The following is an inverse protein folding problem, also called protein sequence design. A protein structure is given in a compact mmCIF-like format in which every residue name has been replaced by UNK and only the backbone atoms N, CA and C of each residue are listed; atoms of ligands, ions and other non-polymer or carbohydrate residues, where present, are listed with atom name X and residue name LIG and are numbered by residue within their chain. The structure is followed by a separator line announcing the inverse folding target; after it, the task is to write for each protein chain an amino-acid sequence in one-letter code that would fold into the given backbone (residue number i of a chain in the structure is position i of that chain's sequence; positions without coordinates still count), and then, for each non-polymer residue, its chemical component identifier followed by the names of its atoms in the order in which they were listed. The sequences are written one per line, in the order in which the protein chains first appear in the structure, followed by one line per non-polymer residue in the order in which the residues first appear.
data_IF_279131598401
#
_entry.id   IF_279131598401
#
_cell.length_a   1.000
_cell.length_b   1.000
_cell.length_c   1.000
_cell.angle_alpha   90.00
_cell.angle_beta   90.00
_cell.angle_gamma   90.00
#
_symmetry.space_group_name_H-M   'P 1'
#
loop_
_entity.id
_entity.type
_entity.pdbx_description
1 polymer ?
#
# COMPACT_ATOMS: atom_id res chain seq x y z
N UNK A 1 25.01 -5.17 -15.50
CA UNK A 1 23.71 -5.39 -15.27
C UNK A 1 22.91 -6.64 -15.53
N UNK A 2 22.82 -6.53 -16.51
CA UNK A 2 22.25 -8.40 -17.28
C UNK A 2 22.49 -9.50 -16.60
N UNK A 3 24.11 -9.43 -16.07
CA UNK A 3 24.46 -10.82 -15.22
C UNK A 3 23.79 -10.62 -14.21
N UNK A 4 23.92 -9.49 -13.41
CA UNK A 4 23.29 -9.45 -11.93
C UNK A 4 21.92 -9.54 -12.10
N UNK A 5 21.22 -9.30 -12.96
CA UNK A 5 19.77 -9.78 -13.34
C UNK A 5 19.45 -11.22 -13.50
N UNK A 6 20.66 -11.61 -14.08
CA UNK A 6 20.18 -13.20 -13.98
C UNK A 6 20.31 -13.59 -12.95
N UNK A 7 21.48 -13.21 -12.57
CA UNK A 7 21.71 -13.90 -11.21
C UNK A 7 20.27 -14.09 -10.31
N UNK A 8 19.98 -12.66 -10.15
CA UNK A 8 18.79 -12.51 -9.13
C UNK A 8 17.64 -13.55 -9.78
N UNK A 9 17.25 -13.74 -11.10
CA UNK A 9 16.36 -14.74 -11.58
C UNK A 9 16.65 -16.06 -10.87
N UNK A 10 17.95 -16.40 -10.92
CA UNK A 10 18.49 -17.45 -10.74
C UNK A 10 17.94 -18.10 -9.55
N UNK A 11 19.01 -16.90 -8.03
CA UNK A 11 18.32 -17.24 -7.06
C UNK A 11 17.60 -16.73 -6.30
N UNK A 12 16.45 -16.34 -6.77
CA UNK A 12 15.43 -15.62 -6.10
C UNK A 12 13.66 -16.27 -6.75
N UNK A 13 14.27 -17.06 -8.05
CA UNK A 13 12.67 -17.62 -8.09
C UNK A 13 12.07 -18.34 -7.25
N UNK A 14 12.22 -18.98 -6.47
CA UNK A 14 11.93 -20.05 -5.89
C UNK A 14 10.88 -19.30 -4.74
N UNK A 15 11.42 -17.72 -4.31
CA UNK A 15 10.68 -16.90 -3.69
C UNK A 15 9.61 -16.23 -4.65
N UNK A 16 9.80 -15.82 -6.15
CA UNK A 16 9.01 -15.72 -6.88
C UNK A 16 8.01 -16.48 -7.09
N UNK A 17 7.47 -17.84 -7.07
CA UNK A 17 7.10 -18.74 -7.30
C UNK A 17 5.78 -18.58 -5.66
N UNK A 18 6.63 -19.13 -4.34
CA UNK A 18 6.55 -19.08 -3.24
C UNK A 18 5.26 -17.73 -3.22
N UNK A 19 5.87 -16.49 -4.07
CA UNK A 19 4.65 -15.46 -3.65
C UNK A 19 3.40 -15.47 -4.57
N UNK A 20 3.47 -16.33 -6.21
CA UNK A 20 2.65 -16.52 -6.86
C UNK A 20 1.74 -17.56 -6.03
N UNK A 21 2.27 -18.76 -5.65
CA UNK A 21 1.54 -20.20 -5.90
C UNK A 21 0.35 -19.91 -4.58
N UNK A 22 0.90 -18.96 -2.71
CA UNK A 22 0.23 -18.67 -1.73
C UNK A 22 -1.20 -17.88 -2.09
N UNK A 23 -0.74 -16.70 -2.47
CA UNK A 23 -1.64 -15.45 -2.31
C UNK A 23 -3.08 -16.45 -3.70
N UNK A 24 -2.49 -17.10 -4.75
CA UNK A 24 -3.72 -17.59 -5.78
C UNK A 24 -4.10 -18.59 -5.00
N UNK A 25 -3.53 -19.47 -4.29
CA UNK A 25 -4.34 -20.57 -3.79
C UNK A 25 -5.62 -20.51 -2.97
N UNK A 26 -4.80 -19.35 -2.24
CA UNK A 26 -5.99 -19.15 -0.98
C UNK A 26 -6.83 -18.38 -1.71
N UNK A 27 -6.84 -17.73 -2.77
CA UNK A 27 -7.89 -16.97 -3.75
C UNK A 27 -8.31 -17.93 -4.55
N UNK A 28 -7.94 -18.91 -5.62
CA UNK A 28 -9.26 -19.81 -6.29
C UNK A 28 -9.82 -21.00 -4.68
N UNK A 29 -9.03 -21.04 -3.85
CA UNK A 29 -10.21 -21.91 -2.92
C UNK A 29 -11.09 -20.64 -2.24
N UNK A 30 -10.95 -19.07 -2.09
CA UNK A 30 -12.06 -18.12 -1.65
C UNK A 30 -13.31 -19.09 -2.73
N UNK A 31 -13.13 -18.67 -4.03
CA UNK A 31 -13.91 -18.66 -5.24
C UNK A 31 -14.65 -20.11 -5.41
N UNK A 32 -13.75 -21.56 -5.03
CA UNK A 32 -14.84 -22.29 -4.79
C UNK A 32 -14.95 -22.83 -3.71
N UNK A 33 -14.68 -22.11 -2.82
CA UNK A 33 -15.30 -22.70 -1.48
C UNK A 33 -17.15 -21.69 -1.23
N UNK A 34 -17.20 -20.22 -2.12
CA UNK A 34 -18.68 -19.15 -1.81
C UNK A 34 -19.06 -19.94 -3.29
N UNK A 35 -18.65 -20.97 -3.91
CA UNK A 35 -19.73 -21.38 -5.07
C UNK A 35 -20.81 -21.97 -4.90
N UNK A 36 -20.57 -22.78 -3.56
CA UNK A 36 -21.85 -23.53 -2.50
C UNK A 36 -22.54 -23.00 -2.43
N UNK A 37 -22.77 -21.29 -1.92
CA UNK A 37 -23.47 -20.84 -0.94
C UNK A 37 -24.85 -19.93 -2.49
N UNK A 38 -24.72 -20.28 -3.32
CA UNK A 38 -25.32 -18.88 -4.30
C UNK A 38 -25.93 -19.94 -5.58
N UNK A 39 -26.87 -19.68 -6.62
CA UNK A 39 -27.65 -20.20 -6.91
C UNK A 39 -26.83 -19.58 -8.77
N UNK A 40 -26.66 -20.09 -9.73
CA UNK A 40 -25.46 -19.90 -10.84
C UNK A 40 -26.50 -18.60 -11.80
N UNK A 41 -27.71 -18.37 -10.84
CA UNK A 41 -28.54 -16.95 -11.48
C UNK A 41 -28.04 -15.59 -11.03
N UNK A 42 -26.35 -15.69 -9.97
CA UNK A 42 -26.58 -14.71 -9.58
C UNK A 42 -24.98 -13.97 -9.35
N UNK A 43 -24.96 -14.09 -10.76
CA UNK A 43 -23.26 -13.36 -11.46
C UNK A 43 -23.42 -12.11 -10.58
N UNK A 44 -23.74 -11.36 -9.97
CA UNK A 44 -23.30 -9.89 -9.70
C UNK A 44 -22.16 -10.61 -8.69
N UNK A 45 -22.27 -11.90 -7.58
CA UNK A 45 -21.82 -12.17 -6.42
C UNK A 45 -19.92 -12.81 -7.02
N UNK A 46 -20.22 -13.14 -7.64
CA UNK A 46 -18.36 -14.15 -8.15
C UNK A 46 -18.04 -13.02 -8.69
N UNK A 47 -18.49 -12.02 -9.14
CA UNK A 47 -17.08 -11.10 -10.03
C UNK A 47 -16.77 -9.83 -8.37
N UNK A 48 -17.41 -10.30 -7.91
CA UNK A 48 -17.14 -9.20 -6.51
C UNK A 48 -16.39 -9.85 -5.53
N UNK A 49 -16.28 -11.32 -5.43
CA UNK A 49 -15.62 -12.40 -4.92
C UNK A 49 -14.29 -12.07 -5.33
N UNK A 50 -14.08 -11.73 -6.99
CA UNK A 50 -12.90 -11.15 -7.36
C UNK A 50 -11.94 -10.47 -7.04
N UNK A 51 -12.53 -9.26 -6.46
CA UNK A 51 -12.41 -8.31 -5.60
C UNK A 51 -11.16 -8.42 -4.83
N UNK A 52 -10.93 -9.95 -4.55
CA UNK A 52 -10.04 -10.27 -3.23
C UNK A 52 -9.08 -10.45 -3.90
N UNK A 53 -8.81 -10.33 -5.40
CA UNK A 53 -7.53 -10.85 -5.59
C UNK A 53 -6.26 -9.78 -5.82
N UNK A 54 -7.48 -8.22 -5.63
CA UNK A 54 -6.85 -7.10 -5.79
C UNK A 54 -6.15 -6.66 -4.26
N UNK A 55 -6.90 -7.22 -3.25
CA UNK A 55 -6.55 -7.05 -2.16
C UNK A 55 -5.04 -7.73 -1.81
N UNK A 56 -5.12 -9.18 -2.30
CA UNK A 56 -3.99 -9.99 -2.12
C UNK A 56 -2.77 -10.03 -3.06
N UNK A 57 -3.09 -9.07 -4.07
CA UNK A 57 -1.63 -8.58 -4.83
C UNK A 57 -1.48 -7.30 -3.97
N UNK A 58 -2.47 -6.54 -3.61
CA UNK A 58 -1.79 -5.11 -2.90
C UNK A 58 -0.78 -5.77 -1.37
N UNK A 59 -1.39 -6.60 -0.93
CA UNK A 59 -0.96 -7.39 0.34
C UNK A 59 1.10 -7.66 -0.07
N UNK A 60 0.91 -8.46 -1.20
CA UNK A 60 2.54 -9.32 -1.95
C UNK A 60 2.81 -8.00 -2.49
N UNK A 61 2.40 -7.09 -2.75
CA UNK A 61 3.26 -5.79 -2.92
C UNK A 61 3.92 -5.20 -2.35
N UNK A 62 3.78 -5.19 -0.89
CA UNK A 62 4.53 -4.77 0.25
C UNK A 62 5.47 -5.44 0.50
N UNK A 63 5.07 -6.95 0.72
CA UNK A 63 6.30 -8.17 0.67
C UNK A 63 7.26 -8.13 -0.21
N UNK A 64 6.78 -8.26 -1.48
CA UNK A 64 8.36 -8.41 -2.38
C UNK A 64 8.80 -6.55 -2.26
N UNK A 65 8.35 -5.38 -2.08
CA UNK A 65 9.22 -4.02 -1.75
C UNK A 65 9.97 -4.54 -0.91
N UNK A 66 9.65 -4.75 0.35
CA UNK A 66 10.67 -5.33 1.43
C UNK A 66 11.65 -6.69 1.29
N UNK A 67 11.75 -7.56 0.68
CA UNK A 67 12.30 -8.68 0.01
C UNK A 67 12.98 -8.01 -1.00
N UNK A 68 12.99 -7.16 -1.96
CA UNK A 68 13.77 -6.79 -2.72
C UNK A 68 14.87 -5.76 -2.17
N UNK A 69 13.98 -4.73 -1.16
CA UNK A 69 15.07 -3.88 -0.67
C UNK A 69 15.92 -3.84 0.37
N UNK A 70 15.41 -5.33 1.28
CA UNK A 70 16.19 -5.74 2.60
C UNK A 70 17.44 -5.78 2.23
N UNK A 71 18.01 -6.19 1.54
CA UNK A 71 19.01 -6.64 0.86
C UNK A 71 19.84 -5.48 0.82
N UNK A 72 19.37 -4.11 0.59
CA UNK A 72 20.52 -2.99 0.47
C UNK A 72 20.89 -2.40 2.00
N UNK A 73 19.51 -3.33 3.15
CA UNK A 73 19.51 -2.51 4.09
C UNK A 73 19.98 -3.19 5.29
N UNK A 74 20.38 -4.59 4.78
CA UNK A 74 21.42 -5.83 5.61
C UNK A 74 22.33 -5.30 5.79
N UNK A 75 22.71 -5.29 7.58
CA UNK A 75 24.49 -4.98 7.36
C UNK A 75 24.96 -5.91 7.62
N UNK A 76 24.91 -7.56 7.22
CA UNK A 76 25.38 -8.33 7.05
C UNK A 76 25.63 -8.49 5.71
N UNK A 77 24.95 -8.35 4.79
CA UNK A 77 25.29 -8.42 2.80
C UNK A 77 25.34 -7.46 2.20
N UNK A 78 25.14 -5.94 3.28
CA UNK A 78 25.44 -4.77 2.00
C UNK A 78 27.15 -4.38 1.77
N UNK A 79 27.35 -4.75 2.77
CA UNK A 79 29.24 -4.77 2.51
C UNK A 79 29.43 -5.54 1.28
N UNK A 80 29.01 -7.00 0.88
CA UNK A 80 28.97 -8.03 0.12
C UNK A 80 28.50 -6.92 -1.52
N UNK A 81 26.96 -6.44 -1.04
CA UNK A 81 26.68 -6.20 -2.51
C UNK A 81 27.02 -4.60 -3.01
N UNK A 82 27.74 -3.80 -2.28
CA UNK A 82 28.58 -2.81 -2.46
C UNK A 82 29.94 -2.93 -3.29
N UNK A 83 30.09 -3.98 -2.82
CA UNK A 83 32.29 -4.15 -2.95
C UNK A 83 31.72 -4.83 -4.26
N UNK A 84 30.40 -5.31 -5.50
CA UNK A 84 30.56 -5.62 -6.86
C UNK A 84 30.95 -4.42 -7.47
N UNK A 85 31.28 -4.61 -8.94
CA UNK A 85 31.61 -3.20 -9.53
C UNK A 85 30.71 -2.88 -10.92
N UNK A 86 29.32 -2.80 -9.81
CA UNK A 86 28.41 -2.00 -10.31
C UNK A 86 28.10 -1.05 -9.62
N UNK A 87 27.71 0.05 -9.95
CA UNK A 87 27.38 1.48 -9.54
C UNK A 87 26.26 1.51 -8.46
N UNK A 88 25.48 1.78 -7.47
CA UNK A 88 24.48 1.71 -6.74
C UNK A 88 23.15 1.85 -7.72
N UNK A 89 23.35 3.11 -8.29
CA UNK A 89 21.89 3.01 -9.18
C UNK A 89 21.77 2.13 -10.07
N UNK A 90 22.77 1.78 -10.73
CA UNK A 90 22.50 0.37 -11.49
C UNK A 90 21.84 -0.74 -10.66
N UNK A 91 22.65 -1.16 -8.65
CA UNK A 91 22.15 -1.72 -8.56
C UNK A 91 20.51 -1.60 -8.07
N UNK A 92 20.00 -0.65 -7.78
CA UNK A 92 18.85 -0.20 -7.08
C UNK A 92 18.01 -0.62 -8.47
N UNK A 93 18.26 0.19 -9.61
CA UNK A 93 17.64 -0.39 -10.92
C UNK A 93 17.16 -2.19 -10.88
N UNK A 94 18.36 -2.33 -10.83
CA UNK A 94 17.69 -4.02 -11.31
C UNK A 94 17.13 -4.01 -9.76
N UNK A 95 17.15 -4.51 -8.93
CA UNK A 95 15.91 -4.71 -7.86
C UNK A 95 14.93 -3.93 -7.93
N UNK A 96 14.49 -2.75 -8.59
CA UNK A 96 13.61 -1.91 -8.84
C UNK A 96 13.00 -2.84 -10.53
N UNK A 97 13.49 -3.29 -11.20
CA UNK A 97 13.00 -3.67 -12.64
C UNK A 97 12.83 -5.30 -11.91
N UNK A 98 13.12 -5.68 -11.45
CA UNK A 98 13.36 -7.75 -10.62
C UNK A 98 11.97 -7.16 -10.11
N UNK A 99 11.69 -6.35 -9.71
CA UNK A 99 10.33 -6.66 -8.23
C UNK A 99 9.44 -6.01 -8.87
N UNK A 100 9.30 -5.52 -10.44
CA UNK A 100 8.22 -5.65 -11.37
C UNK A 100 7.66 -6.62 -12.34
N UNK A 101 8.89 -7.40 -12.57
CA UNK A 101 8.63 -8.16 -13.10
C UNK A 101 7.95 -9.64 -12.12
N UNK A 102 8.77 -9.02 -11.27
CA UNK A 102 7.67 -10.22 -9.42
C UNK A 102 6.35 -10.00 -9.51
N UNK A 103 5.95 -8.90 -9.19
CA UNK A 103 5.07 -8.44 -9.10
C UNK A 103 3.73 -8.68 -10.52
N UNK A 104 4.28 -8.37 -11.64
CA UNK A 104 3.96 -9.08 -13.10
C UNK A 104 3.58 -10.78 -12.89
N UNK A 105 4.43 -11.17 -12.44
CA UNK A 105 3.84 -12.55 -13.00
C UNK A 105 3.39 -12.90 -11.69
N UNK A 106 3.19 -12.47 -10.32
CA UNK A 106 2.55 -13.01 -9.44
C UNK A 106 0.96 -12.58 -9.62
N UNK A 107 0.96 -11.42 -10.28
CA UNK A 107 -0.41 -10.87 -10.54
C UNK A 107 -0.95 -11.67 -11.75
N UNK A 108 -0.49 -12.43 -13.03
CA UNK A 108 -0.53 -12.83 -14.00
C UNK A 108 -0.90 -14.31 -13.82
N UNK A 109 -0.14 -14.74 -12.97
CA UNK A 109 -0.80 -16.14 -12.64
C UNK A 109 -1.70 -16.25 -11.90
N UNK A 110 -1.84 -15.54 -10.47
CA UNK A 110 -3.31 -14.77 -9.62
C UNK A 110 -4.64 -14.70 -10.59
N UNK A 111 -4.29 -13.54 -11.47
CA UNK A 111 -5.59 -13.47 -12.57
C UNK A 111 -5.91 -14.41 -13.28
N UNK A 112 -5.39 -15.25 -13.94
CA UNK A 112 -5.56 -16.55 -15.06
C UNK A 112 -6.24 -17.42 -13.95
N UNK A 113 -5.43 -18.08 -12.78
CA UNK A 113 -6.29 -18.83 -12.62
C UNK A 113 -7.46 -18.52 -11.71
N UNK A 114 -7.55 -17.44 -11.36
CA UNK A 114 -8.82 -17.08 -10.76
C UNK A 114 -9.97 -16.89 -11.98
N UNK A 115 -9.46 -16.43 -13.13
CA UNK A 115 -10.49 -15.88 -14.38
C UNK A 115 -10.90 -17.67 -14.93
N UNK A 116 -10.07 -18.65 -14.61
CA UNK A 116 -10.53 -20.14 -15.19
C UNK A 116 -11.25 -20.50 -14.40
N UNK A 117 -11.29 -19.86 -13.11
CA UNK A 117 -12.12 -20.39 -12.22
C UNK A 117 -13.47 -20.04 -12.18
N UNK A 118 -13.36 -18.82 -12.05
CA UNK A 118 -14.96 -18.06 -12.53
C UNK A 118 -15.44 -18.61 -13.91
N UNK A 119 -14.33 -18.99 -15.04
CA UNK A 119 -15.13 -19.46 -16.00
C UNK A 119 -15.67 -20.64 -15.82
N UNK A 120 -15.09 -21.64 -15.10
CA UNK A 120 -15.62 -23.06 -14.92
C UNK A 120 -16.99 -23.09 -14.33
N UNK A 121 -16.79 -22.30 -12.86
CA UNK A 121 -17.77 -22.09 -11.74
C UNK A 121 -18.92 -21.72 -12.24
N UNK A 122 -19.08 -20.77 -13.67
CA UNK A 122 -20.23 -19.90 -14.11
C UNK A 122 -20.66 -20.10 -15.12
N UNK A 123 -20.55 -21.33 -16.27
CA UNK A 123 -20.88 -21.66 -17.26
C UNK A 123 -21.19 -20.47 -18.36
N UNK A 124 -19.90 -19.58 -18.20
CA UNK A 124 -19.77 -18.55 -19.00
C UNK A 124 -20.76 -17.46 -19.25
N UNK A 125 -21.68 -17.36 -18.33
CA UNK A 125 -22.74 -16.20 -17.80
C UNK A 125 -21.90 -14.85 -17.88
N UNK A 126 -20.63 -14.49 -17.75
CA UNK A 126 -19.65 -13.24 -17.35
C UNK A 126 -19.60 -12.50 -19.18
N UNK A 127 -19.25 -11.45 -19.11
CA UNK A 127 -18.46 -10.26 -20.00
C UNK A 127 -17.30 -10.25 -20.01
N UNK A 128 -16.49 -11.10 -20.43
CA UNK A 128 -15.16 -11.13 -20.13
C UNK A 128 -13.97 -10.18 -20.20
N UNK A 129 -14.23 -9.30 -21.05
CA UNK A 129 -13.63 -7.98 -21.79
C UNK A 129 -13.82 -7.41 -20.52
N UNK A 130 -14.42 -7.14 -19.35
CA UNK A 130 -14.51 -6.13 -18.12
C UNK A 130 -13.10 -6.49 -17.63
N UNK A 131 -12.79 -8.02 -17.31
CA UNK A 131 -11.95 -8.41 -16.67
C UNK A 131 -10.55 -8.40 -17.07
N UNK A 132 -10.24 -8.31 -18.27
CA UNK A 132 -9.23 -8.14 -19.06
C UNK A 132 -9.05 -6.72 -19.12
N UNK A 133 -10.00 -5.54 -18.95
CA UNK A 133 -9.47 -4.35 -18.29
C UNK A 133 -9.19 -3.96 -16.99
N UNK A 134 -9.70 -4.97 -16.20
CA UNK A 134 -9.25 -4.90 -14.96
C UNK A 134 -7.72 -4.88 -14.72
N UNK A 135 -7.19 -6.74 -15.61
CA UNK A 135 -5.77 -6.89 -15.41
C UNK A 135 -4.87 -6.02 -15.89
N UNK A 136 -5.27 -4.73 -16.31
CA UNK A 136 -4.40 -4.32 -16.91
C UNK A 136 -4.79 -2.55 -16.04
N UNK A 137 -5.82 -2.44 -15.52
CA UNK A 137 -6.22 -1.30 -14.81
C UNK A 137 -5.00 -1.31 -13.42
N UNK A 138 -5.11 -2.48 -12.64
CA UNK A 138 -4.25 -2.99 -12.23
C UNK A 138 -2.93 -2.94 -11.94
N UNK A 139 -2.24 -3.66 -13.31
CA UNK A 139 -0.93 -3.31 -13.40
C UNK A 139 -0.41 -1.61 -13.20
N UNK A 140 -1.32 -1.16 -14.01
CA UNK A 140 -1.07 0.37 -13.92
C UNK A 140 -0.73 0.76 -12.45
N UNK A 141 -1.83 0.44 -11.34
CA UNK A 141 -2.01 0.74 -10.02
C UNK A 141 -0.54 0.52 -9.46
N UNK A 142 -0.69 -1.00 -9.41
CA UNK A 142 0.63 -1.63 -9.11
C UNK A 142 2.45 -0.77 -9.34
N UNK A 143 2.13 -0.45 -10.69
CA UNK A 143 3.36 0.64 -10.67
C UNK A 143 3.66 1.62 -10.17
N UNK A 144 2.47 2.20 -10.17
CA UNK A 144 1.90 3.72 -9.02
C UNK A 144 2.69 3.45 -7.47
N UNK A 145 1.73 2.41 -7.20
CA UNK A 145 2.43 1.90 -5.93
C UNK A 145 3.40 1.32 -4.79
N UNK A 146 4.20 0.53 -6.17
CA UNK A 146 5.42 0.19 -6.07
C UNK A 146 6.34 1.49 -6.10
N UNK A 147 6.42 2.11 -6.50
CA UNK A 147 6.66 3.40 -6.24
C UNK A 147 6.92 4.05 -5.23
N UNK A 148 5.35 4.35 -4.69
CA UNK A 148 5.90 5.03 -3.47
C UNK A 148 6.03 4.14 -2.09
N UNK A 149 5.78 2.90 -2.17
CA UNK A 149 6.09 2.14 -0.82
C UNK A 149 7.46 1.94 -0.99
N UNK A 150 8.18 1.39 -2.48
CA UNK A 150 9.67 1.25 -2.65
C UNK A 150 10.73 2.72 -1.98
N UNK A 151 10.23 3.59 -2.32
CA UNK A 151 10.21 5.33 -1.31
C UNK A 151 10.48 5.06 -0.02
N UNK A 152 9.26 4.53 0.61
CA UNK A 152 9.11 4.94 1.74
C UNK A 152 10.16 3.57 2.89
N UNK A 153 9.90 2.25 2.21
CA UNK A 153 11.00 1.88 2.69
C UNK A 153 12.45 2.17 2.89
N UNK A 154 13.02 2.55 1.78
CA UNK A 154 14.28 3.08 1.53
C UNK A 154 14.40 4.14 2.22
N UNK A 155 13.92 5.13 2.88
CA UNK A 155 13.80 5.84 3.85
C UNK A 155 14.42 5.30 5.41
N UNK A 156 14.41 4.20 5.48
CA UNK A 156 14.61 3.59 6.57
C UNK A 156 16.18 2.83 6.45
N UNK A 157 17.05 2.85 7.84
CA UNK A 157 18.51 2.30 7.52
C UNK A 157 18.35 1.33 8.04
N UNK A 158 17.21 0.52 8.63
CA UNK A 158 17.52 -1.00 8.56
C UNK A 158 16.13 -1.41 8.24
N UNK A 159 15.86 -3.14 8.23
CA UNK A 159 14.52 -3.58 7.83
C UNK A 159 13.17 -3.45 8.41
N UNK A 160 13.29 -3.52 9.83
CA UNK A 160 12.77 -3.10 10.67
C UNK A 160 11.84 -2.10 10.65
N UNK A 161 12.60 -1.15 10.19
CA UNK A 161 12.19 0.19 10.29
C UNK A 161 11.57 0.91 9.29
N UNK A 162 12.19 -0.02 7.97
CA UNK A 162 11.16 -0.13 6.72
C UNK A 162 9.90 -0.48 6.72
N UNK A 163 9.57 -1.98 7.54
CA UNK A 163 8.21 -2.26 7.52
C UNK A 163 7.70 -1.39 8.80
N UNK A 164 8.03 -0.61 9.51
CA UNK A 164 7.49 0.32 10.52
C UNK A 164 7.02 1.61 9.44
N UNK A 165 7.78 2.05 8.65
CA UNK A 165 7.43 3.18 7.93
C UNK A 165 6.47 2.71 6.90
N UNK A 166 6.42 2.15 6.37
CA UNK A 166 5.28 1.12 5.49
C UNK A 166 3.60 1.20 6.29
N UNK A 167 4.02 0.62 7.74
CA UNK A 167 2.48 1.10 8.33
C UNK A 167 2.44 1.72 8.77
N UNK A 168 3.08 2.77 9.39
CA UNK A 168 2.95 4.41 9.58
C UNK A 168 2.31 5.16 8.22
N UNK A 169 2.95 5.14 7.04
CA UNK A 169 2.78 5.39 5.84
C UNK A 169 1.30 5.03 5.34
N UNK A 170 0.77 3.96 5.34
CA UNK A 170 -0.78 3.37 5.58
C UNK A 170 -2.03 4.28 6.48
N UNK A 171 -1.46 4.25 8.12
CA UNK A 171 -1.99 4.49 9.07
C UNK A 171 -2.19 6.05 8.76
N UNK A 172 -1.29 6.58 8.11
CA UNK A 172 -1.50 8.28 8.08
C UNK A 172 -2.48 8.29 7.28
N UNK A 173 -2.17 7.77 6.03
CA UNK A 173 -3.27 7.86 4.97
C UNK A 173 -5.01 7.35 5.23
N UNK A 174 -5.06 6.79 6.09
CA UNK A 174 -5.99 5.91 6.58
C UNK A 174 -6.55 7.49 7.42
N UNK A 175 -6.30 8.39 8.29
CA UNK A 175 -6.37 9.08 9.16
C UNK A 175 -6.94 10.20 8.19
N UNK A 176 -5.80 10.68 7.53
CA UNK A 176 -6.33 12.16 6.63
C UNK A 176 -7.63 11.36 5.70
N UNK A 177 -7.97 10.15 5.57
CA UNK A 177 -9.42 10.18 4.45
C UNK A 177 -10.57 10.27 5.43
N UNK A 178 -10.55 9.68 6.83
CA UNK A 178 -11.36 9.79 7.84
C UNK A 178 -11.38 11.16 8.17
N UNK A 179 -10.55 12.34 8.18
CA UNK A 179 -10.67 13.70 8.31
C UNK A 179 -11.11 14.35 7.70
N UNK A 180 -11.17 14.00 6.41
CA UNK A 180 -11.86 14.86 4.96
C UNK A 180 -13.01 14.28 5.10
N UNK A 181 -13.68 12.96 5.33
CA UNK A 181 -14.62 12.49 5.38
C UNK A 181 -16.02 12.99 5.95
N UNK A 182 -15.13 12.67 7.65
CA UNK A 182 -15.92 13.99 8.44
C UNK A 182 -16.49 15.46 8.74
N UNK A 183 -15.19 15.90 7.62
CA UNK A 183 -15.32 17.20 8.40
C UNK A 183 -15.43 18.00 7.08
N UNK A 184 -14.60 18.10 5.60
CA UNK A 184 -14.74 18.85 5.50
C UNK A 184 -15.64 18.73 3.62
N UNK A 185 -15.35 17.64 3.29
CA UNK A 185 -15.81 16.98 2.39
C UNK A 185 -16.70 15.83 2.22
N UNK A 186 -17.64 15.37 1.53
CA UNK A 186 -18.43 14.22 1.87
C UNK A 186 -17.91 12.73 1.59
N UNK A 187 -18.48 11.84 2.24
CA UNK A 187 -17.71 10.70 2.62
C UNK A 187 -17.45 10.04 1.38
N UNK A 188 -17.97 10.48 0.03
CA UNK A 188 -17.61 9.55 -0.97
C UNK A 188 -16.35 10.45 -1.79
N UNK A 189 -16.04 11.39 -1.42
CA UNK A 189 -14.60 12.55 -1.99
C UNK A 189 -13.91 12.36 -1.02
N UNK A 190 -13.40 11.85 -0.10
CA UNK A 190 -12.58 11.95 1.47
C UNK A 190 -11.89 10.87 1.17
N UNK A 191 -11.89 9.90 1.01
CA UNK A 191 -11.57 8.63 0.89
C UNK A 191 -10.43 8.54 -0.47
N UNK A 192 -10.77 9.09 -1.62
CA UNK A 192 -9.85 10.20 -2.72
C UNK A 192 -8.32 10.34 -2.33
N UNK A 193 -8.17 10.90 -0.89
CA UNK A 193 -6.67 10.75 -0.58
C UNK A 193 -6.06 9.59 -0.35
N UNK A 194 -6.63 8.61 -0.09
CA UNK A 194 -6.00 7.01 0.11
C UNK A 194 -5.34 6.57 -1.68
N UNK A 195 -4.36 5.91 -1.38
CA UNK A 195 -3.30 5.59 -2.54
C UNK A 195 -4.33 4.15 -2.91
N UNK A 196 -4.75 3.70 -2.73
CA UNK A 196 -5.32 2.34 -2.60
C UNK A 196 -7.19 2.81 -3.46
N UNK A 197 -7.57 4.54 -3.22
CA UNK A 197 -8.77 4.38 -3.92
C UNK A 197 -9.06 4.36 -5.16
N UNK A 198 -8.57 4.99 -5.80
CA UNK A 198 -8.69 4.88 -7.48
C UNK A 198 -8.65 3.30 -8.02
N UNK A 199 -7.93 2.66 -7.37
CA UNK A 199 -7.82 0.80 -7.40
C UNK A 199 -8.90 0.05 -7.16
N UNK A 200 -9.76 1.09 -5.61
CA UNK A 200 -10.52 0.06 -5.50
C UNK A 200 -11.85 0.70 -6.34
N UNK A 201 -12.13 1.16 -6.10
CA UNK A 201 -12.82 2.32 -7.42
C UNK A 201 -13.15 1.33 -8.95
N UNK A 202 -12.01 1.56 -9.81
CA UNK A 202 -11.91 0.87 -10.57
C UNK A 202 -12.45 -0.50 -10.39
N UNK A 203 -12.12 -1.38 -9.65
CA UNK A 203 -11.94 -2.51 -9.30
C UNK A 203 -13.48 -3.09 -9.12
N UNK A 204 -14.04 -2.09 -8.19
CA UNK A 204 -15.68 -2.36 -7.94
C UNK A 204 -16.49 -1.93 -9.22
N UNK A 205 -16.11 -1.07 -10.27
CA UNK A 205 -16.89 -0.97 -10.88
C UNK A 205 -17.28 -1.71 -12.10
N UNK A 206 -15.20 -2.44 -12.21
CA UNK A 206 -15.25 -2.97 -13.96
C UNK A 206 -15.64 -4.62 -13.43
N UNK A 207 -15.74 -5.14 -12.14
CA UNK A 207 -16.43 -6.10 -11.94
C UNK A 207 -18.12 -6.24 -11.44
N UNK A 208 -18.86 -5.27 -11.51
CA UNK A 208 -19.83 -5.03 -11.67
C UNK A 208 -20.40 -4.91 -12.70
N UNK A 209 -19.66 -4.27 -14.02
CA UNK A 209 -19.54 -4.77 -15.27
C UNK A 209 -19.88 -6.03 -16.26
N UNK A 210 -19.00 -6.71 -15.34
CA UNK A 210 -18.48 -8.28 -16.12
C UNK A 210 -19.96 -9.00 -15.69
N UNK A 211 -20.87 -8.49 -15.02
CA UNK A 211 -22.34 -9.12 -14.46
C UNK A 211 -23.08 -9.05 -15.43
N UNK A 212 -23.97 -10.09 -15.99
CA UNK A 212 -24.77 -10.37 -17.03
C UNK A 212 -25.78 -9.00 -17.26
N UNK A 213 -26.47 -8.93 -15.95
CA UNK A 213 -27.39 -7.52 -15.55
C UNK A 213 -26.56 -6.68 -14.73
N UNK A 214 -25.53 -5.73 -15.38
CA UNK A 214 -24.62 -4.70 -14.62
C UNK A 214 -25.80 -3.86 -13.83
N UNK A 215 -25.06 -3.62 -12.87
CA UNK A 215 -25.78 -3.17 -11.78
C UNK A 215 -25.93 -1.07 -12.31
N UNK A 216 -27.10 -0.72 -12.29
CA UNK A 216 -26.99 0.68 -13.23
C UNK A 216 -26.68 1.75 -11.33
N UNK A 217 -26.89 1.49 -10.56
CA UNK A 217 -26.12 1.90 -8.69
C UNK A 217 -24.99 2.04 -8.91
N UNK A 218 -24.30 0.61 -9.65
CA UNK A 218 -22.53 0.77 -9.16
C UNK A 218 -22.09 1.68 -10.98
N UNK A 219 -22.97 1.97 -11.64
CA UNK A 219 -22.37 2.96 -12.67
C UNK A 219 -22.82 4.45 -11.97
N UNK A 220 -23.64 4.66 -11.68
CA UNK A 220 -24.22 6.13 -10.74
C UNK A 220 -22.74 6.31 -10.46
N UNK A 221 -22.94 5.32 -8.74
CA UNK A 221 -21.69 5.89 -8.04
C UNK A 221 -20.30 5.52 -8.58
N UNK A 222 -20.08 5.11 -9.79
CA UNK A 222 -18.44 5.48 -10.36
C UNK A 222 -18.61 6.58 -10.68
N UNK A 223 -20.05 7.03 -11.78
CA UNK A 223 -19.40 8.32 -12.08
C UNK A 223 -19.86 9.79 -11.41
N UNK A 224 -20.15 9.38 -10.33
CA UNK A 224 -19.79 10.59 -9.03
C UNK A 224 -18.68 10.83 -8.38
N UNK A 225 -18.55 9.02 -8.77
CA UNK A 225 -16.83 9.29 -8.15
C UNK A 225 -15.36 9.17 -9.27
N UNK A 226 -15.68 9.49 -10.04
CA UNK A 226 -14.80 9.95 -11.30
C UNK A 226 -13.91 10.73 -11.35
N UNK A 227 -14.58 12.33 -10.96
CA UNK A 227 -13.72 12.99 -10.62
C UNK A 227 -12.79 12.90 -9.42
N UNK A 228 -13.03 12.68 -8.57
CA UNK A 228 -12.07 12.27 -7.34
C UNK A 228 -11.04 10.72 -7.80
N UNK A 229 -11.36 9.84 -8.33
CA UNK A 229 -10.80 8.96 -8.83
C UNK A 229 -9.69 9.54 -10.13
N UNK A 230 -10.21 10.42 -11.06
CA UNK A 230 -8.85 10.86 -11.94
C UNK A 230 -8.28 11.67 -11.22
N UNK A 231 -8.19 12.51 -10.17
CA UNK A 231 -7.71 13.34 -9.32
C UNK A 231 -6.97 12.36 -8.51
N UNK A 232 -7.11 12.08 -7.75
CA UNK A 232 -6.68 10.39 -6.87
C UNK A 232 -5.63 9.92 -7.98
N UNK A 233 -5.95 9.64 -9.39
CA UNK A 233 -4.47 8.69 -9.99
C UNK A 233 -3.46 10.00 -10.54
N UNK A 234 -3.75 11.39 -10.93
CA UNK A 234 -2.78 12.26 -11.17
C UNK A 234 -2.05 12.57 -9.78
N UNK A 235 -2.69 12.50 -8.79
CA UNK A 235 -1.81 13.07 -7.50
C UNK A 235 -0.89 11.96 -7.31
N UNK A 236 -1.36 10.67 -7.20
CA UNK A 236 -0.25 9.36 -6.80
C UNK A 236 0.30 9.11 -8.16
N UNK A 237 0.41 9.25 -9.12
CA UNK A 237 1.13 8.66 -10.30
C UNK A 237 2.01 10.03 -10.22
N UNK A 238 1.94 11.71 -10.15
CA UNK A 238 3.10 12.52 -9.91
C UNK A 238 3.79 12.41 -8.95
N UNK A 239 3.16 11.66 -7.61
CA UNK A 239 4.28 11.53 -6.54
C UNK A 239 4.59 10.29 -6.84
N UNK A 240 4.35 9.26 -7.72
CA UNK A 240 4.98 7.99 -7.70
C UNK A 240 6.31 8.49 -8.57
N UNK A 241 6.33 9.09 -9.81
CA UNK A 241 7.33 9.71 -10.80
C UNK A 241 8.57 10.50 -9.85
N UNK A 242 8.16 11.36 -8.65
CA UNK A 242 8.76 12.00 -7.62
C UNK A 242 9.48 10.79 -6.71
N UNK A 243 8.70 10.16 -6.23
CA UNK A 243 9.53 8.67 -6.10
C UNK A 243 10.51 8.00 -6.59
N UNK A 244 10.44 7.69 -7.53
CA UNK A 244 11.39 6.85 -8.19
C UNK A 244 12.40 7.94 -8.71
N UNK A 245 12.22 9.37 -9.64
CA UNK A 245 13.36 10.40 -9.44
C UNK A 245 14.47 10.19 -8.52
N UNK A 246 13.51 10.26 -7.12
CA UNK A 246 14.24 10.93 -5.80
C UNK A 246 15.05 9.99 -5.43
N UNK A 247 14.75 8.42 -5.50
CA UNK A 247 15.39 7.08 -4.91
C UNK A 247 16.55 7.09 -5.84
N UNK A 248 16.36 7.35 -7.27
CA UNK A 248 17.19 7.21 -7.88
C UNK A 248 18.72 8.36 -7.78
N UNK A 249 18.17 9.32 -7.82
CA UNK A 249 19.36 10.79 -7.14
C UNK A 249 19.86 10.33 -5.96
N UNK A 250 18.71 10.12 -4.92
CA UNK A 250 19.58 9.50 -3.43
C UNK A 250 20.55 8.62 -3.02
N UNK A 251 20.64 7.34 -3.63
CA UNK A 251 20.53 6.29 -3.58
C UNK A 251 22.76 5.90 -3.19
N UNK A 252 22.71 7.28 -4.21
CA UNK A 252 24.62 7.38 -4.36
C UNK A 252 25.11 8.19 -2.95
N UNK A 253 24.06 8.85 -2.63
CA UNK A 253 24.21 9.71 -1.60
C UNK A 253 24.04 9.08 -0.42
N UNK A 254 23.85 8.11 -0.08
CA UNK A 254 23.47 7.26 1.28
C UNK A 254 24.93 6.26 1.84
N UNK A 255 25.09 7.27 2.57
CA UNK A 255 26.02 6.50 3.13
C UNK A 255 25.85 5.32 4.03
N UNK A 256 26.79 3.95 3.51
CA UNK A 256 27.11 2.61 4.04
C UNK A 256 26.76 2.29 5.42
N UNK A 257 27.75 3.41 6.28
CA UNK A 257 27.86 3.28 7.52
C UNK A 257 26.28 3.81 8.39
N UNK A 258 25.46 4.11 7.67
CA UNK A 258 24.36 4.60 7.93
C UNK A 258 23.68 3.17 8.22
N UNK A 259 23.82 2.18 7.81
CA UNK A 259 22.57 1.09 7.54
C UNK A 259 23.05 -0.13 8.73
N UNK A 260 21.97 -0.33 9.19
CA UNK A 260 21.63 -0.98 10.74
C UNK A 260 21.69 -0.10 11.77
N UNK A 261 21.86 1.41 11.84
CA UNK A 261 21.97 2.22 12.50
C UNK A 261 20.26 3.18 12.44
N UNK A 262 19.91 3.42 13.97
CA UNK A 262 18.92 4.01 13.95
C UNK A 262 17.90 4.98 12.73
N UNK A 263 16.84 4.78 12.46
CA UNK A 263 16.51 5.44 10.79
C UNK A 263 16.13 6.80 11.29
N UNK A 264 17.19 8.39 11.38
CA UNK A 264 16.51 9.22 11.91
C UNK A 264 16.07 9.91 10.40
N UNK A 265 15.43 9.43 9.42
CA UNK A 265 14.77 10.06 8.34
C UNK A 265 14.32 10.98 8.46
N UNK A 266 14.06 12.04 7.57
CA UNK A 266 12.68 13.55 8.04
C UNK A 266 11.70 12.49 7.43
N UNK A 267 11.44 11.80 6.04
CA UNK A 267 10.27 11.15 6.16
C UNK A 267 10.18 9.86 6.52
N UNK A 268 10.05 9.71 8.49
CA UNK A 268 10.16 8.45 8.78
C UNK A 268 9.44 8.79 10.34
N UNK A 269 9.68 8.19 11.42
CA UNK A 269 9.00 8.03 12.84
C UNK A 269 8.25 9.51 13.03
N UNK A 270 9.82 10.31 12.94
CA UNK A 270 9.36 12.42 12.99
C UNK A 270 8.63 13.03 12.49
N UNK A 271 7.74 12.53 11.17
CA UNK A 271 6.68 12.78 10.34
C UNK A 271 5.38 12.06 10.42
N UNK A 272 6.06 10.70 10.35
CA UNK A 272 4.57 10.09 10.43
C UNK A 272 3.54 9.80 11.48
N UNK A 273 4.55 10.03 12.77
CA UNK A 273 3.86 9.81 14.06
C UNK A 273 3.04 11.35 14.04
N UNK A 274 3.56 11.72 14.51
CA UNK A 274 3.06 13.43 14.28
C UNK A 274 2.00 13.74 13.42
N UNK A 275 2.02 13.69 12.39
CA UNK A 275 0.65 13.65 11.46
C UNK A 275 -0.34 12.82 11.64
N UNK A 276 0.00 11.75 12.07
CA UNK A 276 -0.82 10.47 12.12
C UNK A 276 -1.80 10.64 13.49
N UNK A 277 -0.97 11.90 14.38
CA UNK A 277 -2.00 12.13 15.74
C UNK A 277 -2.39 13.38 15.28
N UNK A 278 -1.84 14.31 14.57
CA UNK A 278 -2.65 15.74 14.14
C UNK A 278 -3.79 14.98 13.39
N UNK A 279 -3.93 14.20 12.38
CA UNK A 279 -5.13 13.96 11.67
C UNK A 279 -6.20 13.02 12.51
N UNK A 280 -5.74 12.05 13.43
CA UNK A 280 -6.53 10.84 14.08
C UNK A 280 -7.28 11.59 15.30
N UNK A 281 -6.63 12.97 15.48
CA UNK A 281 -6.97 13.42 16.85
C UNK A 281 -8.13 14.68 16.50
N UNK A 282 -8.07 15.04 14.93
CA UNK A 282 -8.96 15.93 14.26
C UNK A 282 -9.74 15.17 13.97
N UNK A 283 -9.91 13.80 13.91
CA UNK A 283 -11.19 13.24 13.61
C UNK A 283 -12.33 12.94 14.07
N UNK A 284 -11.97 12.64 15.92
CA UNK A 284 -12.65 12.14 16.57
C UNK A 284 -12.96 13.39 17.11
N UNK A 285 -14.38 13.57 16.57
CA UNK A 285 -15.37 14.99 17.19
C UNK A 285 -14.88 15.00 18.90
N UNK A 286 -14.01 16.64 19.18
CA UNK A 286 -14.06 17.02 20.24
C UNK A 286 -15.33 16.81 21.87
N UNK A 287 -16.33 16.84 20.94
CA UNK A 287 -17.62 16.86 22.22
C UNK A 287 -18.22 15.36 22.02
N UNK A 288 -17.32 14.29 22.17
CA UNK A 288 -17.86 13.14 22.43
C UNK A 288 -17.94 12.24 23.82
N UNK A 289 -19.12 11.31 23.77
CA UNK A 289 -18.91 10.05 24.86
C UNK A 289 -17.77 9.97 25.71
N UNK A 290 -17.45 9.33 26.60
CA UNK A 290 -16.25 8.61 27.33
C UNK A 290 -15.40 7.59 25.94
N UNK A 291 -16.01 7.25 24.83
CA UNK A 291 -15.81 6.29 23.69
C UNK A 291 -14.79 7.11 23.15
N UNK A 292 -14.96 7.98 22.88
CA UNK A 292 -14.35 9.13 22.09
C UNK A 292 -13.07 9.82 22.56
N UNK A 293 -13.11 10.02 24.09
CA UNK A 293 -12.03 10.14 24.86
C UNK A 293 -11.05 9.14 24.96
N UNK A 294 -11.12 7.80 24.92
CA UNK A 294 -10.70 6.35 25.30
C UNK A 294 -10.11 6.07 23.96
N UNK A 295 -10.49 6.36 22.49
CA UNK A 295 -10.18 6.28 21.53
C UNK A 295 -8.92 7.27 20.86
N UNK A 296 -8.93 8.28 21.30
CA UNK A 296 -8.30 9.86 21.66
C UNK A 296 -6.59 9.49 22.66
N UNK A 297 -7.29 8.86 23.93
CA UNK A 297 -6.21 8.57 25.02
C UNK A 297 -5.25 7.20 24.42
N UNK A 298 -6.13 6.03 23.34
CA UNK A 298 -5.39 5.15 22.69
C UNK A 298 -4.22 5.42 21.62
N UNK A 299 -4.52 6.28 20.92
CA UNK A 299 -3.88 6.99 19.93
C UNK A 299 -2.86 7.56 20.21
N UNK A 300 -3.17 8.77 21.48
CA UNK A 300 -2.05 9.15 22.28
C UNK A 300 -0.85 8.28 22.31
N UNK A 301 -1.37 7.34 23.26
CA UNK A 301 -0.27 6.35 23.91
C UNK A 301 0.25 5.57 22.50
N UNK A 302 -0.12 5.13 21.29
CA UNK A 302 0.33 4.32 20.21
C UNK A 302 1.32 5.39 19.60
N UNK A 303 1.05 6.80 19.89
CA UNK A 303 2.67 7.59 19.21
C UNK A 303 3.72 7.46 20.41
N UNK A 304 4.02 7.37 21.76
CA UNK A 304 4.14 7.24 22.32
C UNK A 304 4.85 5.49 22.13
N UNK A 305 4.37 4.78 21.88
CA UNK A 305 4.56 3.66 21.73
C UNK A 305 5.76 3.39 20.48
N UNK A 306 5.11 4.55 19.54
CA UNK A 306 5.85 4.49 17.98
C UNK A 306 7.31 5.05 18.55
N UNK A 307 7.58 6.15 19.13
CA UNK A 307 8.77 6.71 19.45
C UNK A 307 9.25 5.98 20.50
N UNK A 308 8.82 5.15 21.22
CA UNK A 308 9.66 3.92 21.91
C UNK A 308 10.09 3.26 20.71
N UNK A 309 9.60 2.84 20.07
CA UNK A 309 9.80 1.95 19.37
C UNK A 309 11.25 2.81 18.07
N UNK A 310 11.19 3.94 18.07
CA UNK A 310 11.81 4.29 17.43
C UNK A 310 13.02 4.83 17.94
N UNK A 311 13.18 4.56 19.58
CA UNK A 311 14.85 4.89 20.25
C UNK A 311 15.28 3.73 20.61
N UNK A 312 14.53 2.21 20.41
CA UNK A 312 15.10 1.13 20.80
C UNK A 312 15.27 1.28 22.57
N UNK A 313 14.76 2.02 23.14
CA UNK A 313 15.29 1.98 24.82
C UNK A 313 13.98 3.02 25.30
N UNK A 314 14.09 2.70 26.59
CA UNK A 314 12.86 3.47 27.17
C UNK A 314 12.87 4.45 27.63
N UNK A 315 14.15 4.91 27.49
CA UNK A 315 14.16 6.80 27.87
C UNK A 315 13.74 7.36 26.50
N UNK A 316 12.44 7.75 26.81
CA UNK A 316 11.58 8.93 26.16
C UNK A 316 12.55 10.17 26.35
N UNK A 317 12.94 10.90 25.14
CA UNK A 317 13.37 12.16 25.12
C UNK A 317 12.34 13.27 25.74
N UNK A 318 12.30 14.52 26.16
CA UNK A 318 11.67 15.50 26.22
C UNK A 318 11.25 16.03 24.88
N UNK A 319 12.20 16.18 24.46
CA UNK A 319 11.90 16.39 22.42
C UNK A 319 10.13 15.31 21.88
N UNK A 320 10.62 14.12 22.17
CA UNK A 320 9.54 13.08 21.70
C UNK A 320 8.32 13.25 22.06
N UNK A 321 8.16 13.79 23.34
CA UNK A 321 7.16 13.84 24.27
C UNK A 321 6.40 14.82 23.78
N UNK A 322 7.37 16.48 23.27
CA UNK A 322 6.88 17.78 22.63
C UNK A 322 6.48 16.64 21.20
N UNK A 323 7.03 15.99 20.70
CA UNK A 323 6.51 16.27 19.02
C UNK A 323 5.19 15.58 19.25
N UNK A 324 4.71 14.70 20.14
CA UNK A 324 3.18 13.82 20.60
C UNK A 324 2.43 15.41 21.61
N UNK A 325 2.71 16.06 21.67
CA UNK A 325 2.07 16.95 22.85
C UNK A 325 1.37 18.03 21.37
N UNK A 326 2.39 18.70 21.22
CA UNK A 326 2.45 19.59 20.05
C UNK A 326 1.03 19.12 18.97
N UNK A 327 1.41 17.83 18.21
CA UNK A 327 0.59 17.15 17.68
C UNK A 327 -0.89 16.87 17.60
N UNK A 328 -1.07 16.70 19.39
CA UNK A 328 -2.18 16.53 19.62
C UNK A 328 -2.90 18.37 19.74
N UNK A 329 -2.44 19.15 20.36
CA UNK A 329 -3.02 20.27 20.39
C UNK A 329 -3.19 21.26 19.29
N UNK A 330 -1.95 20.68 18.37
CA UNK A 330 -2.59 20.96 16.91
C UNK A 330 -4.19 20.37 16.03
N UNK A 331 -4.44 19.24 17.06
CA UNK A 331 -5.16 18.00 16.23
C UNK A 331 -6.22 18.69 16.62
N UNK A 332 -6.08 18.95 18.16
CA UNK A 332 -7.40 19.64 19.33
C UNK A 332 -7.85 20.74 18.32
N UNK A 333 -7.16 21.85 18.22
CA UNK A 333 -7.64 23.18 17.22
C UNK A 333 -7.96 22.62 16.15
N UNK A 334 -7.64 21.63 15.23
CA UNK A 334 -8.03 21.89 13.97
C UNK A 334 -9.11 20.84 14.15
N UNK A 335 -9.54 20.19 14.87
CA UNK A 335 -10.69 19.64 15.00
C UNK A 335 -11.72 20.48 15.62
N UNK A 336 -11.42 22.00 16.80
CA UNK A 336 -12.22 22.74 16.78
C UNK A 336 -12.67 23.36 15.93
N UNK A 337 -11.84 24.10 14.94
CA UNK A 337 -12.23 24.76 13.83
C UNK A 337 -12.64 24.36 12.88
N UNK A 338 -13.56 23.34 12.71
CA UNK A 338 -14.25 22.54 11.73
C UNK A 338 -15.49 21.77 11.86
N UNK A 339 -15.34 21.58 13.55
CA UNK A 339 -16.96 21.22 13.91
C UNK A 339 -17.66 22.84 14.11
#
# INVERSE_FOLDING_TARGET
MKAYFNYLTKTKWLQTMVMALIPTFIFVLTLILNNRTYPPTNSSRFSNDFGMSVIYISIVLIIIVIFRFSSLRNPKEVDLYYALPISRKKLYLVHLLFGFVQLLIVWTIMFILGFITILILSNGYYREGFFFLLYFIVIFYLVILYGITSFVFLRANTIFDGITFILLFHILFLFISLFFSNNLIGIFMSFGLNPFYSLGRWTTYLLSMTAHTPSNSATEYFVRALPSVITNTLVFMGLATFCYIYNYKMIEQEKTENIGQISDSKFGYRLYIPLSIIFGVSTVSLFGGIIIWLINGILVSAGFIGFFIFRRTAKIKLIDVGYILVSVIIGIILGILIN
#
